data_IF_859014927728
#
_entry.id   IF_859014927728
#
_cell.length_a   1.000
_cell.length_b   1.000
_cell.length_c   1.000
_cell.angle_alpha   90.00
_cell.angle_beta   90.00
_cell.angle_gamma   90.00
#
_symmetry.space_group_name_H-M   'P 1'
#
loop_
_entity.id
_entity.type
_entity.pdbx_description
1 polymer ?
#
# COMPACT_ATOMS: atom_id res chain seq x y z
N UNK A 1 -29.30 6.81 22.06
CA UNK A 1 -28.23 6.75 22.84
C UNK A 1 -27.27 6.54 21.84
N UNK A 2 -26.01 6.96 22.03
CA UNK A 2 -24.88 7.78 21.25
C UNK A 2 -24.06 6.83 20.47
N UNK A 3 -23.67 7.67 19.37
CA UNK A 3 -22.59 7.21 18.21
C UNK A 3 -21.95 5.57 17.71
N UNK A 4 -22.44 4.90 16.51
CA UNK A 4 -21.28 4.54 15.55
C UNK A 4 -19.63 5.21 15.42
N UNK A 5 -19.19 5.41 16.62
CA UNK A 5 -17.90 6.04 16.44
C UNK A 5 -16.89 5.24 17.75
N UNK A 6 -15.82 5.19 17.42
CA UNK A 6 -14.74 4.30 18.36
C UNK A 6 -14.50 5.07 19.38
N UNK A 7 -14.89 4.21 20.50
CA UNK A 7 -14.88 4.64 21.69
C UNK A 7 -13.01 5.56 22.21
N UNK A 8 -13.87 6.56 22.84
CA UNK A 8 -12.41 7.56 23.05
C UNK A 8 -11.17 6.90 22.86
N UNK A 9 -11.15 5.79 23.78
CA UNK A 9 -9.96 4.84 23.86
C UNK A 9 -9.47 4.07 22.47
N UNK A 10 -9.90 4.10 21.73
CA UNK A 10 -9.95 3.37 20.27
C UNK A 10 -9.75 4.64 19.44
N UNK A 11 -10.02 5.67 19.74
CA UNK A 11 -9.38 6.79 19.16
C UNK A 11 -8.29 7.59 19.59
N UNK A 12 -7.93 6.95 20.61
CA UNK A 12 -6.80 7.41 21.10
C UNK A 12 -5.79 6.10 20.87
N UNK A 13 -6.04 5.50 20.87
CA UNK A 13 -5.19 4.10 20.01
C UNK A 13 -4.76 4.70 18.76
N UNK A 14 -5.78 4.89 17.80
CA UNK A 14 -5.42 5.34 16.42
C UNK A 14 -4.66 6.44 15.98
N UNK A 15 -5.04 7.37 17.07
CA UNK A 15 -4.17 8.30 16.97
C UNK A 15 -2.38 8.13 17.36
N UNK A 16 -2.30 7.58 18.45
CA UNK A 16 -1.05 6.96 18.74
C UNK A 16 -0.40 6.30 18.03
N UNK A 17 -1.06 5.45 17.32
CA UNK A 17 -0.35 4.34 16.21
C UNK A 17 -0.13 5.35 15.16
N UNK A 18 -1.13 6.37 14.64
CA UNK A 18 -0.57 7.27 13.43
C UNK A 18 0.69 8.02 13.34
N UNK A 19 0.77 8.54 14.61
CA UNK A 19 2.19 9.25 15.09
C UNK A 19 3.28 8.27 15.14
N UNK A 20 3.04 7.01 15.99
CA UNK A 20 4.24 5.88 15.82
C UNK A 20 4.73 5.78 13.79
N UNK A 21 3.60 5.71 13.32
CA UNK A 21 3.62 5.69 11.86
C UNK A 21 4.85 6.58 11.76
N UNK A 22 4.10 8.35 11.78
CA UNK A 22 5.05 9.15 11.63
C UNK A 22 6.45 9.40 11.76
N UNK A 23 6.62 9.01 12.94
CA UNK A 23 8.48 9.18 13.30
C UNK A 23 8.84 7.93 13.00
N UNK A 24 8.35 6.29 12.68
CA UNK A 24 8.66 5.51 11.92
C UNK A 24 9.09 5.99 10.66
N UNK A 25 8.18 6.53 9.83
CA UNK A 25 8.60 6.87 8.42
C UNK A 25 9.50 8.18 8.39
N UNK A 26 9.82 9.12 9.58
CA UNK A 26 10.73 10.06 9.69
C UNK A 26 12.53 9.84 9.99
N UNK A 27 12.37 8.32 10.47
CA UNK A 27 13.86 8.28 10.98
C UNK A 27 13.81 6.70 9.71
N UNK A 28 13.27 6.67 9.11
CA UNK A 28 13.38 5.57 7.91
C UNK A 28 14.68 5.89 7.39
N UNK A 29 15.63 4.77 6.94
CA UNK A 29 17.23 5.23 6.04
C UNK A 29 16.56 4.96 4.52
N UNK A 30 16.05 4.23 4.61
CA UNK A 30 15.31 3.81 3.21
C UNK A 30 14.12 4.12 2.56
N UNK A 31 14.16 5.01 1.49
CA UNK A 31 12.46 5.17 0.81
C UNK A 31 11.28 4.23 0.87
N UNK A 32 10.08 4.52 1.39
CA UNK A 32 8.77 4.04 0.56
C UNK A 32 8.64 4.57 -0.74
N UNK A 33 7.96 3.26 -1.90
CA UNK A 33 7.62 4.01 -2.68
C UNK A 33 6.12 4.46 -2.95
N UNK A 34 5.96 5.13 -4.34
CA UNK A 34 4.40 5.35 -4.81
C UNK A 34 4.45 4.94 -5.98
N UNK A 35 3.62 5.10 -6.84
CA UNK A 35 3.28 5.33 -8.10
C UNK A 35 3.22 6.76 -8.79
N UNK A 36 3.87 6.97 -9.94
CA UNK A 36 3.81 8.16 -10.29
C UNK A 36 2.89 8.27 -11.69
N UNK A 37 2.27 7.53 -12.27
CA UNK A 37 0.93 7.28 -13.07
C UNK A 37 0.66 6.28 -13.66
N UNK A 38 -0.14 5.55 -14.14
CA UNK A 38 -1.49 6.97 -14.68
C UNK A 38 -2.44 7.34 -13.43
N UNK A 39 -2.43 6.23 -12.44
CA UNK A 39 -3.45 5.83 -11.53
C UNK A 39 -3.24 7.08 -10.21
N UNK A 40 -4.02 7.97 -10.72
CA UNK A 40 -3.94 9.64 -9.95
C UNK A 40 -5.45 9.16 -9.16
N UNK A 41 -5.88 8.27 -8.81
CA UNK A 41 -6.82 8.56 -7.59
C UNK A 41 -7.23 7.34 -6.78
N UNK A 42 -7.71 7.77 -5.46
CA UNK A 42 -6.93 8.28 -4.30
C UNK A 42 -5.82 7.42 -3.68
N UNK A 43 -4.63 8.05 -3.61
CA UNK A 43 -3.46 7.25 -2.71
C UNK A 43 -3.81 7.24 -1.27
N UNK A 44 -4.06 6.16 -0.71
CA UNK A 44 -4.24 6.12 1.02
C UNK A 44 -3.39 5.15 1.41
N UNK A 45 -3.34 5.34 2.84
CA UNK A 45 -2.43 4.60 3.80
C UNK A 45 -3.52 3.04 3.26
N UNK A 46 -3.14 2.17 3.21
CA UNK A 46 -3.71 0.55 3.54
C UNK A 46 -3.10 -0.05 4.73
N UNK A 47 -2.09 -0.52 4.86
CA UNK A 47 -1.75 -1.48 5.64
C UNK A 47 0.06 -0.75 6.01
N UNK A 48 0.39 -1.12 7.02
CA UNK A 48 1.82 -0.94 7.54
C UNK A 48 1.81 -1.70 8.95
N UNK A 49 3.30 -2.20 8.63
CA UNK A 49 3.78 -2.48 9.71
C UNK A 49 5.37 -1.94 10.42
N UNK A 50 5.21 -1.72 11.35
CA UNK A 50 6.45 -1.44 12.49
C UNK A 50 7.16 -2.40 13.36
N UNK A 51 8.01 -2.59 13.51
CA UNK A 51 9.20 -3.49 14.72
C UNK A 51 9.34 -3.06 14.99
N UNK A 52 9.91 -2.63 16.53
CA UNK A 52 10.49 -1.98 17.27
C UNK A 52 10.99 -0.66 17.05
N UNK A 53 9.96 0.12 16.61
CA UNK A 53 9.74 1.45 16.20
C UNK A 53 10.32 1.82 15.07
N UNK A 54 10.76 0.96 14.00
CA UNK A 54 11.13 1.00 12.83
C UNK A 54 10.41 0.61 11.91
N UNK A 55 10.09 1.19 10.38
CA UNK A 55 8.57 0.81 9.58
C UNK A 55 9.27 -0.29 8.94
N UNK A 56 8.93 -1.40 9.11
CA UNK A 56 9.15 -2.33 8.21
C UNK A 56 8.56 -2.55 6.65
N UNK A 57 7.46 -2.72 6.71
CA UNK A 57 6.44 -2.13 5.76
C UNK A 57 5.07 -0.84 5.56
N UNK A 58 5.00 -0.43 3.97
CA UNK A 58 4.31 0.84 4.00
C UNK A 58 3.50 0.07 2.52
N UNK A 59 2.14 -0.02 2.63
CA UNK A 59 0.88 -0.38 1.52
C UNK A 59 0.51 0.81 1.25
N UNK A 60 0.00 1.25 -0.04
CA UNK A 60 -0.59 2.22 -0.29
C UNK A 60 -1.57 1.76 -1.15
N UNK A 61 -2.94 1.65 -1.02
CA UNK A 61 -3.84 1.59 -2.09
C UNK A 61 -4.14 2.72 -2.92
N UNK A 62 -4.52 2.27 -4.44
CA UNK A 62 -5.02 3.74 -5.71
C UNK A 62 -6.25 2.63 -5.85
N UNK A 63 -7.31 3.47 -6.41
CA UNK A 63 -8.86 3.03 -6.85
C UNK A 63 -9.59 2.83 -5.79
N UNK A 64 -10.67 1.81 -5.66
CA UNK A 64 -11.34 1.93 -4.59
C UNK A 64 -11.19 0.80 -3.61
N UNK A 65 -11.61 0.68 -2.77
CA UNK A 65 -11.78 -0.92 -1.73
C UNK A 65 -12.31 -1.86 -2.01
N UNK A 66 -13.35 -1.86 -2.69
CA UNK A 66 -13.96 -2.87 -4.29
C UNK A 66 -13.26 -3.17 -4.63
N UNK A 67 -12.03 -4.92 -4.68
CA UNK A 67 -11.39 -5.47 -5.22
C UNK A 67 -12.25 -6.19 -6.68
N UNK A 68 -13.25 -6.03 -6.83
CA UNK A 68 -13.59 -6.20 -8.10
C UNK A 68 -13.78 -5.96 -9.14
N UNK A 69 -13.37 -4.14 -8.64
CA UNK A 69 -13.08 -2.67 -9.31
C UNK A 69 -11.85 -2.86 -9.93
N UNK A 70 -10.96 -2.02 -10.82
CA UNK A 70 -9.93 -1.91 -11.03
C UNK A 70 -8.97 -1.11 -9.64
N UNK A 71 -7.87 -1.26 -9.82
CA UNK A 71 -7.17 -0.84 -8.12
C UNK A 71 -5.58 -1.33 -8.26
N UNK A 72 -4.70 -1.08 -7.35
CA UNK A 72 -3.46 -0.89 -7.32
C UNK A 72 -3.65 -1.16 -5.83
N UNK A 73 -2.45 -2.31 -5.21
CA UNK A 73 -1.86 -2.29 -3.49
C UNK A 73 0.07 -1.76 -4.24
N UNK A 74 0.34 -0.74 -3.93
CA UNK A 74 1.85 -0.99 -3.63
C UNK A 74 2.56 -0.90 -2.53
N UNK A 75 3.56 -2.30 -2.30
CA UNK A 75 3.65 -2.27 -1.06
C UNK A 75 5.97 -2.14 -0.80
N UNK A 76 5.98 -1.06 -0.22
CA UNK A 76 7.47 -0.73 0.14
C UNK A 76 7.93 -2.16 1.48
N UNK A 77 8.31 -3.23 0.99
CA UNK A 77 9.20 -3.20 2.77
C UNK A 77 10.39 -3.24 2.43
N UNK A 78 11.08 -4.26 3.59
CA UNK A 78 12.60 -4.44 4.24
C UNK A 78 12.60 -5.27 5.05
N UNK A 79 13.57 -6.41 4.60
CA UNK A 79 14.21 -7.17 5.72
C UNK A 79 14.63 -6.65 7.07
N UNK A 80 14.35 -7.06 8.16
CA UNK A 80 14.92 -6.51 9.22
C UNK A 80 16.36 -7.45 9.54
N UNK A 81 16.87 -7.27 10.01
CA UNK A 81 18.56 -8.72 10.57
C UNK A 81 17.51 -9.49 11.54
N UNK A 82 17.71 -10.66 10.80
CA UNK A 82 17.39 -12.05 11.57
C UNK A 82 15.63 -12.24 11.05
N UNK A 83 15.50 -11.77 9.77
CA UNK A 83 13.87 -11.90 9.36
C UNK A 83 13.68 -11.30 8.63
N UNK A 84 12.83 -12.81 7.83
CA UNK A 84 12.78 -12.66 6.19
C UNK A 84 11.66 -12.41 6.15
N UNK A 85 10.85 -10.89 5.42
CA UNK A 85 9.80 -10.41 5.76
C UNK A 85 9.40 -10.42 3.96
N UNK A 86 7.98 -11.16 3.92
CA UNK A 86 7.04 -11.04 2.41
C UNK A 86 6.18 -10.84 2.58
N UNK A 87 5.59 -9.67 2.33
CA UNK A 87 3.90 -9.39 2.31
C UNK A 87 2.96 -10.29 1.22
N UNK A 88 1.92 -10.39 2.18
CA UNK A 88 0.90 -11.48 1.50
C UNK A 88 0.40 -11.02 0.37
N UNK A 89 0.27 -12.04 -0.85
CA UNK A 89 0.30 -11.93 -2.34
C UNK A 89 -1.09 -13.21 -2.56
N UNK A 90 -2.08 -12.74 -3.69
CA UNK A 90 -2.77 -13.87 -3.84
C UNK A 90 -2.28 -15.17 -4.26
N UNK A 91 -2.08 -16.02 -3.92
CA UNK A 91 -1.97 -17.32 -3.79
C UNK A 91 -1.77 -17.47 -5.81
N UNK A 92 -2.84 -17.38 -6.42
CA UNK A 92 -2.89 -17.69 -7.91
C UNK A 92 -2.00 -16.77 -8.38
N UNK A 93 -1.64 -16.04 -8.32
CA UNK A 93 -0.54 -14.87 -8.72
C UNK A 93 0.76 -15.61 -8.10
N UNK A 94 0.97 -16.26 -7.14
CA UNK A 94 2.79 -16.61 -7.21
C UNK A 94 3.02 -17.46 -7.90
N UNK A 95 1.74 -18.76 -8.60
CA UNK A 95 2.19 -20.17 -9.14
C UNK A 95 2.50 -19.71 -10.54
N UNK A 96 1.88 -18.35 -10.99
CA UNK A 96 1.92 -18.16 -12.56
C UNK A 96 3.33 -17.91 -13.06
N UNK A 97 3.61 -17.94 -14.44
CA UNK A 97 4.85 -17.52 -14.73
C UNK A 97 5.30 -16.51 -15.20
N UNK A 98 6.15 -15.80 -14.38
CA UNK A 98 6.48 -14.20 -14.48
C UNK A 98 6.79 -14.07 -15.74
N UNK A 99 6.79 -12.81 -16.18
CA UNK A 99 7.52 -12.08 -16.99
C UNK A 99 8.42 -11.32 -16.82
N UNK A 100 10.19 -11.17 -17.62
CA UNK A 100 10.59 -10.03 -16.88
C UNK A 100 10.85 -9.26 -17.55
N UNK A 101 10.51 -7.69 -17.21
CA UNK A 101 10.20 -5.89 -17.48
C UNK A 101 11.40 -5.54 -16.54
N UNK A 102 11.19 -4.23 -17.84
CA UNK A 102 11.96 -2.96 -16.96
C UNK A 102 10.29 -2.09 -17.05
N UNK A 103 10.97 -0.96 -15.84
CA UNK A 103 10.15 -0.17 -14.58
C UNK A 103 11.18 1.09 -14.24
N UNK A 104 10.12 1.89 -13.89
CA UNK A 104 10.94 3.28 -13.32
C UNK A 104 10.48 3.21 -12.43
N UNK A 105 11.80 3.36 -11.50
CA UNK A 105 11.95 3.35 -10.17
C UNK A 105 12.98 4.45 -10.00
N UNK A 106 12.54 5.94 -9.36
CA UNK A 106 13.50 7.11 -8.95
C UNK A 106 14.02 7.24 -10.00
N UNK A 107 13.60 7.65 -11.20
CA UNK A 107 13.92 7.93 -12.21
C UNK A 107 14.91 6.94 -12.45
N UNK A 108 15.58 6.39 -12.14
CA UNK A 108 16.17 4.77 -12.96
C UNK A 108 15.45 3.49 -13.60
N UNK A 109 15.72 3.05 -14.64
CA UNK A 109 15.59 1.61 -15.37
C UNK A 109 15.84 0.42 -14.45
N UNK A 110 14.82 -0.02 -13.67
CA UNK A 110 14.76 -1.27 -12.68
C UNK A 110 14.28 -2.51 -13.50
N UNK A 111 15.29 -3.72 -13.24
CA UNK A 111 14.49 -5.05 -13.66
C UNK A 111 13.55 -5.33 -12.79
N UNK A 112 12.35 -5.79 -13.01
CA UNK A 112 11.12 -6.50 -12.59
C UNK A 112 10.73 -7.25 -12.94
N UNK A 113 9.92 -8.25 -12.04
CA UNK A 113 8.96 -9.35 -12.71
C UNK A 113 7.70 -9.18 -12.78
N UNK A 114 7.00 -9.56 -13.44
CA UNK A 114 5.74 -8.81 -13.79
C UNK A 114 4.95 -10.76 -14.01
N UNK A 115 3.96 -10.82 -12.93
CA UNK A 115 2.87 -11.64 -13.74
C UNK A 115 1.39 -11.19 -13.68
N UNK A 116 0.86 -11.93 -15.08
CA UNK A 116 -0.48 -11.79 -15.40
C UNK A 116 -1.31 -12.81 -15.30
N UNK A 117 -2.02 -12.61 -14.66
CA UNK A 117 -3.61 -13.81 -15.11
C UNK A 117 -4.46 -13.38 -15.96
N UNK A 118 -5.08 -13.86 -16.76
CA UNK A 118 -6.04 -14.13 -17.31
C UNK A 118 -7.59 -13.27 -16.78
N UNK A 119 -7.67 -13.31 -15.64
CA UNK A 119 -8.72 -12.64 -14.98
C UNK A 119 -8.15 -10.93 -14.82
N UNK A 120 -7.42 -10.49 -15.55
CA UNK A 120 -6.98 -9.20 -15.39
C UNK A 120 -6.11 -8.39 -14.30
N UNK A 121 -5.89 -9.38 -13.56
CA UNK A 121 -5.35 -9.63 -12.18
C UNK A 121 -3.55 -9.73 -12.45
N UNK A 122 -2.73 -9.33 -11.51
CA UNK A 122 -1.44 -8.84 -11.95
C UNK A 122 -0.24 -8.54 -10.35
N UNK A 123 0.83 -8.85 -10.95
CA UNK A 123 1.74 -9.00 -9.98
C UNK A 123 3.06 -8.02 -9.98
N UNK A 124 3.68 -7.66 -10.00
CA UNK A 124 4.73 -6.87 -10.02
C UNK A 124 6.00 -7.45 -8.67
N UNK A 125 6.89 -7.63 -9.00
CA UNK A 125 8.08 -7.50 -7.98
C UNK A 125 9.34 -6.82 -8.79
N UNK A 126 9.70 -5.73 -7.97
CA UNK A 126 11.22 -5.74 -8.26
C UNK A 126 11.88 -5.24 -6.93
N UNK A 127 13.18 -5.28 -6.65
CA UNK A 127 14.09 -5.26 -5.80
C UNK A 127 15.21 -3.98 -5.74
N UNK A 128 14.93 -2.79 -6.01
CA UNK A 128 15.49 -1.51 -5.90
C UNK A 128 16.32 -1.20 -4.27
N UNK A 129 17.67 -1.87 -4.97
CA UNK A 129 18.88 -1.35 -3.78
C UNK A 129 18.29 -2.91 -2.56
N UNK A 130 18.47 -2.06 -1.44
CA UNK A 130 18.29 -2.91 0.34
C UNK A 130 16.39 -2.73 -0.22
N UNK A 131 15.45 -2.72 -0.99
CA UNK A 131 14.40 -2.31 -0.46
C UNK A 131 13.31 -3.52 -1.20
N UNK A 132 12.48 -3.77 -0.84
CA UNK A 132 11.42 -4.91 -1.83
C UNK A 132 10.38 -3.61 -2.74
N UNK A 133 10.18 -3.96 -3.32
CA UNK A 133 8.82 -3.40 -4.12
C UNK A 133 7.45 -4.84 -4.44
N UNK A 134 6.30 -4.39 -4.92
CA UNK A 134 5.51 -5.52 -4.67
C UNK A 134 4.33 -4.59 -5.09
N UNK A 135 4.10 -4.17 -6.56
CA UNK A 135 2.71 -3.95 -7.06
C UNK A 135 2.11 -5.27 -7.15
N UNK A 136 0.56 -5.13 -6.96
CA UNK A 136 -0.37 -6.07 -7.16
C UNK A 136 -1.89 -5.15 -7.61
N UNK A 137 -2.41 -5.60 -8.28
CA UNK A 137 -3.71 -5.14 -8.88
C UNK A 137 -4.10 -5.82 -9.83
N UNK A 138 -5.88 -5.11 -10.42
CA UNK A 138 -6.80 -5.61 -11.26
C UNK A 138 -6.99 -4.40 -12.29
N UNK A 139 -6.70 -4.87 -13.39
CA UNK A 139 -7.12 -3.99 -14.83
C UNK A 139 -5.85 -3.88 -15.47
N UNK A 140 -5.57 -2.51 -16.17
CA UNK A 140 -4.66 -2.08 -16.98
C UNK A 140 -3.25 -1.57 -15.94
N UNK A 141 -1.93 -2.20 -16.42
CA UNK A 141 -0.81 -2.01 -16.07
C UNK A 141 -0.24 -0.68 -16.10
N UNK A 142 -0.61 -0.11 -17.26
CA UNK A 142 -0.25 0.72 -17.92
C UNK A 142 1.71 1.22 -17.71
N UNK A 143 1.97 2.39 -17.58
CA UNK A 143 3.62 2.47 -17.93
C UNK A 143 3.28 2.46 -16.01
N UNK A 144 4.41 1.76 -15.26
CA UNK A 144 4.49 1.24 -13.78
C UNK A 144 5.99 2.24 -14.08
N UNK A 145 5.75 3.02 -13.10
CA UNK A 145 6.72 4.15 -12.61
C UNK A 145 6.87 4.34 -11.34
N UNK A 146 7.64 4.52 -10.34
CA UNK A 146 7.85 4.48 -8.71
C UNK A 146 8.32 5.41 -8.27
N UNK A 147 8.08 6.42 -7.90
CA UNK A 147 9.19 7.58 -7.05
C UNK A 147 8.98 7.53 -5.71
N UNK A 148 10.08 8.12 -4.57
CA UNK A 148 9.87 8.19 -3.23
C UNK A 148 8.89 8.96 -2.92
N UNK A 149 8.01 8.21 -1.64
CA UNK A 149 6.91 8.59 -1.02
C UNK A 149 8.21 9.86 -0.34
N UNK A 150 7.59 11.58 -0.37
CA UNK A 150 8.52 12.45 0.29
C UNK A 150 7.21 12.79 1.67
N UNK A 151 6.23 12.51 2.03
CA UNK A 151 5.76 13.10 3.29
C UNK A 151 4.61 11.73 3.15
N UNK A 152 4.25 11.12 4.48
CA UNK A 152 3.11 10.65 4.73
C UNK A 152 2.07 10.92 5.47
N UNK A 153 2.01 12.04 5.71
CA UNK A 153 0.76 12.73 6.31
C UNK A 153 -0.62 12.89 5.04
N UNK A 154 0.16 12.95 4.00
CA UNK A 154 -1.36 12.80 3.09
C UNK A 154 -2.05 11.61 2.85
N UNK A 155 -1.31 10.41 2.94
CA UNK A 155 -1.57 9.24 3.10
C UNK A 155 -2.33 8.58 4.00
N UNK A 156 -2.39 9.18 5.67
CA UNK A 156 -2.79 8.57 6.34
C UNK A 156 -4.13 9.64 6.68
N UNK A 157 -3.86 11.13 6.15
CA UNK A 157 -4.98 12.23 5.94
C UNK A 157 -6.35 11.57 5.32
N UNK A 158 -5.59 10.95 4.27
CA UNK A 158 -6.62 10.41 2.90
C UNK A 158 -7.60 9.62 3.94
N UNK A 159 -6.68 8.02 4.44
CA UNK A 159 -7.39 7.05 5.50
C UNK A 159 -8.20 7.10 6.72
N UNK A 160 -7.86 7.99 7.25
CA UNK A 160 -9.07 8.72 8.21
C UNK A 160 -9.92 9.64 7.93
N UNK A 161 -9.59 10.01 6.54
CA UNK A 161 -11.54 10.46 5.47
C UNK A 161 -11.46 9.84 5.21
N UNK A 162 -11.23 8.34 4.92
CA UNK A 162 -12.15 7.42 3.96
C UNK A 162 -13.09 6.35 5.56
N UNK A 163 -12.24 6.36 6.69
CA UNK A 163 -12.66 5.57 7.37
C UNK A 163 -13.98 6.52 8.45
N UNK A 164 -14.23 7.71 7.83
CA UNK A 164 -14.93 8.66 9.08
C UNK A 164 -16.03 8.72 8.31
N UNK A 165 -15.83 8.51 6.44
CA UNK A 165 -16.93 9.07 5.53
C UNK A 165 -17.91 7.35 5.63
N UNK A 166 -16.85 6.38 5.44
CA UNK A 166 -17.61 5.14 5.59
C UNK A 166 -18.46 4.65 6.79
N UNK A 167 -17.80 5.13 8.09
CA UNK A 167 -18.78 5.55 9.34
C UNK A 167 -20.25 6.38 8.95
N UNK A 168 -20.07 7.30 8.09
CA UNK A 168 -21.36 8.25 7.72
C UNK A 168 -22.29 7.65 6.63
N UNK A 169 -21.77 6.26 5.77
CA UNK A 169 -22.45 6.06 4.83
C UNK A 169 -23.01 4.81 4.82
N UNK A 170 -23.43 3.82 6.07
CA UNK A 170 -24.27 2.84 6.24
C UNK A 170 -25.67 2.95 5.63
N UNK A 171 -26.26 2.71 4.64
CA UNK A 171 -27.32 2.71 4.39
C UNK A 171 -28.29 1.49 5.34
N UNK A 172 -29.06 2.33 6.40
CA UNK A 172 -30.01 1.89 7.28
C UNK A 172 -30.90 0.45 6.17
N UNK A 173 -30.43 -0.84 6.83
CA UNK A 173 -31.61 -1.80 6.53
C UNK A 173 -32.93 -1.44 6.93
N UNK A 174 -33.78 -1.24 6.03
CA UNK A 174 -35.06 -0.73 6.69
C UNK A 174 -35.56 -2.42 6.97
N UNK A 175 -36.45 -2.90 7.45
CA UNK A 175 -36.30 -4.14 8.12
C UNK A 175 -36.82 -5.07 6.98
#
# INVERSE_FOLDING_TARGET
MDRMGLPEQGRALQKAMYEDLERAFAVSPDPMYQMRAPWLAPRTLAECHTVDGSLQSLTLAYGPWDTDQPHIRVTTWRDLPGQDFEPDAPADLLDAPGEGITIGIDGNATAATLVRLASTAWLLRADPGRVHLLASGRGPTGDLSFEPLADIKPVIDARRRLLTSTVKGLPHRAP
#
